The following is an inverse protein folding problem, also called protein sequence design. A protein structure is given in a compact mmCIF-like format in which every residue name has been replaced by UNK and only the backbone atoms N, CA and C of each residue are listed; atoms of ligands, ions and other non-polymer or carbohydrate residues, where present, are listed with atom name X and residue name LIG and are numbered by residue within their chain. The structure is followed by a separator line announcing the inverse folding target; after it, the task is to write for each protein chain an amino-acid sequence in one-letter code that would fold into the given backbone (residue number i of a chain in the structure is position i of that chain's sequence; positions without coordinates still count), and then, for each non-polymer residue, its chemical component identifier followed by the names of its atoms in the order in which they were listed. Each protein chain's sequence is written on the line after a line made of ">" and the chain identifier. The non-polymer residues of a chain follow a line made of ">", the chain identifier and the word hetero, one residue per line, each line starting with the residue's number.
data_IF_563868494935
#
_entry.id   IF_563868494935
#
_cell.length_a   1.000
_cell.length_b   1.000
_cell.length_c   1.000
_cell.angle_alpha   90.00
_cell.angle_beta   90.00
_cell.angle_gamma   90.00
#
_symmetry.space_group_name_H-M   'P 1'
#
loop_
_entity.id
_entity.type
_entity.pdbx_description
1 polymer ?
#
# COMPACT_ATOMS: atom_id res chain seq x y z
N UNK A 1 14.70 55.23 24.66
CA UNK A 1 14.72 54.12 23.50
C UNK A 1 15.75 52.95 23.60
N UNK A 2 15.81 52.06 22.95
CA UNK A 2 14.70 50.97 22.37
C UNK A 2 14.79 49.39 22.33
N UNK A 3 13.79 49.16 22.53
CA UNK A 3 13.61 47.44 22.28
C UNK A 3 13.99 46.56 21.08
N UNK A 4 14.97 46.43 20.73
CA UNK A 4 15.05 45.71 19.36
C UNK A 4 16.12 44.75 19.39
N UNK A 5 15.94 43.22 20.48
CA UNK A 5 17.01 42.36 20.07
C UNK A 5 16.00 41.09 20.07
N UNK A 6 14.88 40.96 19.88
CA UNK A 6 13.99 39.64 19.83
C UNK A 6 13.69 39.12 18.37
N UNK A 7 13.99 39.76 17.35
CA UNK A 7 13.29 39.04 16.44
C UNK A 7 13.49 38.16 15.22
N UNK A 8 15.65 38.26 15.62
CA UNK A 8 16.31 37.22 14.58
C UNK A 8 16.42 35.99 15.16
N UNK A 9 15.97 35.45 16.88
CA UNK A 9 15.98 33.84 16.95
C UNK A 9 14.84 33.32 17.17
N UNK A 10 13.94 33.95 17.57
CA UNK A 10 12.26 33.08 17.15
C UNK A 10 12.39 32.96 15.36
N UNK A 11 12.78 33.81 14.72
CA UNK A 11 12.19 32.97 13.00
C UNK A 11 12.97 31.93 12.58
N UNK A 12 14.19 31.81 12.94
CA UNK A 12 15.10 30.42 12.83
C UNK A 12 14.75 29.07 13.60
N UNK A 13 13.69 29.49 14.95
CA UNK A 13 13.30 28.46 16.06
C UNK A 13 11.94 28.02 15.27
N UNK A 14 11.40 28.94 14.66
CA UNK A 14 9.73 28.52 14.23
C UNK A 14 10.02 27.87 12.74
N UNK A 15 11.33 27.69 11.88
CA UNK A 15 11.79 27.67 10.47
C UNK A 15 11.75 25.68 11.08
N UNK A 16 13.05 25.65 11.42
CA UNK A 16 13.34 24.45 12.20
C UNK A 16 12.37 23.51 13.14
N UNK A 17 11.25 24.30 13.78
CA UNK A 17 9.90 23.42 14.26
C UNK A 17 9.28 23.44 13.14
N UNK A 18 8.75 23.93 11.89
CA UNK A 18 7.91 23.50 11.50
C UNK A 18 8.95 22.40 10.37
N UNK A 19 9.82 22.63 9.96
CA UNK A 19 10.72 21.54 9.19
C UNK A 19 10.58 19.99 10.04
N UNK A 20 10.64 20.05 11.74
CA UNK A 20 10.57 19.14 11.99
C UNK A 20 8.99 18.72 12.29
N UNK A 21 8.55 19.30 12.37
CA UNK A 21 6.74 18.99 12.06
C UNK A 21 6.64 18.40 11.03
N UNK A 22 6.76 18.92 9.94
CA UNK A 22 6.42 18.59 8.87
C UNK A 22 7.13 17.11 8.53
N UNK A 23 8.36 16.82 8.88
CA UNK A 23 8.77 15.68 8.93
C UNK A 23 8.72 14.86 9.79
N UNK A 24 7.86 14.66 10.82
CA UNK A 24 7.37 13.69 11.89
C UNK A 24 5.78 13.94 11.16
N UNK A 25 5.19 14.65 10.61
CA UNK A 25 3.87 14.41 9.85
C UNK A 25 4.29 13.51 8.37
N UNK A 26 5.22 13.24 7.53
CA UNK A 26 5.62 12.71 6.58
C UNK A 26 5.88 11.58 7.28
N UNK A 27 6.70 11.02 8.32
CA UNK A 27 7.22 9.52 8.81
C UNK A 27 5.73 9.23 9.15
N UNK A 28 5.00 9.56 10.05
CA UNK A 28 4.21 9.16 10.26
C UNK A 28 2.96 8.76 9.24
N UNK A 29 3.07 9.62 8.29
CA UNK A 29 1.95 9.07 7.09
C UNK A 29 2.64 7.93 6.62
N UNK A 30 3.83 7.58 6.29
CA UNK A 30 4.52 6.64 5.38
C UNK A 30 4.57 5.32 6.33
N UNK A 31 4.58 5.28 7.60
CA UNK A 31 4.05 4.60 8.84
C UNK A 31 2.56 3.58 8.31
N UNK A 32 1.47 4.73 8.46
CA UNK A 32 0.57 4.26 7.84
C UNK A 32 0.32 3.74 6.50
N UNK A 33 0.65 4.10 5.63
CA UNK A 33 0.76 3.76 4.60
C UNK A 33 1.57 2.50 4.34
N UNK A 34 2.71 2.29 4.79
CA UNK A 34 3.00 1.05 5.04
C UNK A 34 2.39 -0.09 5.63
N UNK A 35 1.78 0.20 6.61
CA UNK A 35 0.83 -0.93 7.86
C UNK A 35 -0.08 -0.99 6.97
N UNK A 36 -0.72 -0.53 5.82
CA UNK A 36 -2.25 -0.75 4.56
C UNK A 36 -1.10 -1.58 3.68
N UNK A 37 -0.09 -1.32 3.35
CA UNK A 37 0.27 -2.44 2.29
C UNK A 37 0.88 -3.46 2.56
N UNK A 38 1.71 -3.21 3.82
CA UNK A 38 2.20 -4.84 4.49
C UNK A 38 0.94 -5.67 4.81
N UNK A 39 -0.26 -5.11 5.37
CA UNK A 39 -1.06 -5.65 5.29
C UNK A 39 -1.89 -7.02 4.50
N UNK A 40 -1.82 -8.20 4.81
CA UNK A 40 -1.75 -9.80 3.77
C UNK A 40 -3.15 -10.10 4.37
N UNK A 41 -3.92 -10.73 3.30
CA UNK A 41 -5.32 -11.84 3.60
C UNK A 41 -4.82 -13.01 3.42
N UNK A 42 -5.02 -13.93 4.37
CA UNK A 42 -4.88 -15.40 4.69
C UNK A 42 -6.39 -15.92 4.02
N UNK A 43 -6.57 -16.21 2.98
CA UNK A 43 -8.20 -16.72 2.59
C UNK A 43 -7.81 -18.30 2.40
N UNK A 44 -8.40 -18.68 3.28
CA UNK A 44 -8.81 -20.40 3.47
C UNK A 44 -8.97 -20.98 2.27
N UNK A 45 -8.50 -21.34 1.03
CA UNK A 45 -8.71 -21.90 0.20
C UNK A 45 -7.37 -21.87 -1.05
N UNK A 46 -7.64 -22.33 -2.19
CA UNK A 46 -6.57 -22.80 -2.97
C UNK A 46 -6.38 -21.82 -4.02
N UNK A 47 -5.30 -21.68 -4.66
CA UNK A 47 -4.80 -20.32 -5.27
C UNK A 47 -5.92 -20.10 -6.12
N UNK A 48 -6.26 -21.37 -6.81
CA UNK A 48 -7.62 -21.47 -7.99
C UNK A 48 -8.92 -20.59 -7.29
N UNK A 49 -9.53 -21.05 -6.29
CA UNK A 49 -10.37 -20.67 -5.73
C UNK A 49 -10.23 -19.25 -5.40
N UNK A 50 -8.96 -18.51 -4.86
CA UNK A 50 -8.86 -17.17 -4.55
C UNK A 50 -8.86 -16.21 -5.39
N UNK A 51 -8.17 -16.84 -6.98
CA UNK A 51 -8.08 -16.14 -8.05
C UNK A 51 -9.36 -15.94 -8.70
N UNK A 52 -10.17 -17.30 -8.69
CA UNK A 52 -11.64 -16.66 -9.43
C UNK A 52 -12.86 -15.54 -8.21
N UNK A 53 -12.04 -15.67 -6.49
CA UNK A 53 -12.52 -14.62 -5.80
C UNK A 53 -12.09 -13.01 -6.14
N UNK A 54 -10.96 -13.15 -6.94
CA UNK A 54 -10.27 -11.83 -7.23
C UNK A 54 -10.70 -11.59 -8.48
N UNK A 55 -11.25 -12.76 -9.40
CA UNK A 55 -11.80 -12.13 -10.87
C UNK A 55 -13.30 -11.06 -10.72
N UNK A 56 -13.85 -11.99 -9.87
CA UNK A 56 -15.29 -11.08 -9.38
C UNK A 56 -15.02 -9.90 -9.16
N UNK A 57 -14.26 -10.02 -8.66
CA UNK A 57 -13.73 -8.17 -8.10
C UNK A 57 -13.15 -7.41 -9.05
N UNK A 58 -12.49 -8.10 -9.99
CA UNK A 58 -11.56 -7.27 -11.15
C UNK A 58 -13.02 -6.88 -12.16
N UNK A 59 -13.94 -7.78 -12.37
CA UNK A 59 -14.94 -7.16 -13.26
C UNK A 59 -16.05 -6.56 -12.64
N UNK A 60 -15.48 -6.02 -11.52
CA UNK A 60 -16.92 -5.20 -10.88
C UNK A 60 -16.29 -4.13 -10.70
N UNK A 61 -14.79 -4.13 -10.42
CA UNK A 61 -14.06 -2.66 -10.21
C UNK A 61 -12.66 -2.31 -11.25
N UNK A 62 -13.09 -3.21 -12.34
CA UNK A 62 -11.98 -2.45 -13.37
C UNK A 62 -11.55 -1.52 -13.30
N UNK A 63 -11.96 -0.39 -12.89
CA UNK A 63 -11.09 1.15 -13.22
C UNK A 63 -10.00 1.16 -12.45
N UNK A 64 -10.16 0.03 -11.03
CA UNK A 64 -9.60 0.38 -10.04
C UNK A 64 -8.15 -0.64 -9.88
N UNK A 65 -8.93 -2.17 -10.25
CA UNK A 65 -8.21 -3.29 -10.23
C UNK A 65 -8.17 -4.55 -11.59
N UNK A 66 -6.95 -4.56 -12.09
CA UNK A 66 -6.92 -5.34 -13.17
C UNK A 66 -5.87 -6.79 -12.98
N UNK A 67 -6.20 -7.46 -13.66
CA UNK A 67 -5.21 -9.15 -13.61
C UNK A 67 -4.20 -8.88 -14.92
N UNK A 68 -3.13 -8.87 -14.23
CA UNK A 68 -1.78 -8.53 -15.00
C UNK A 68 -1.11 -9.94 -15.99
N UNK A 69 -0.59 -9.27 -17.55
CA UNK A 69 -0.33 -10.57 -17.94
C UNK A 69 0.50 -11.87 -17.33
N UNK A 70 1.24 -11.78 -16.25
CA UNK A 70 1.52 -13.00 -15.48
C UNK A 70 0.98 -13.33 -14.39
N UNK A 71 -0.50 -13.14 -14.40
CA UNK A 71 -1.77 -13.60 -13.70
C UNK A 71 -1.15 -12.71 -12.26
N UNK A 72 -0.99 -11.89 -11.86
CA UNK A 72 -0.72 -11.34 -10.32
C UNK A 72 -1.78 -9.82 -10.76
N UNK A 73 -2.26 -9.89 -9.50
CA UNK A 73 -3.23 -8.27 -9.24
C UNK A 73 -2.54 -7.25 -9.56
N UNK A 74 -3.31 -6.39 -10.33
CA UNK A 74 -2.69 -4.72 -10.25
C UNK A 74 -4.09 -3.82 -9.93
N UNK A 75 -3.25 -3.11 -8.44
CA UNK A 75 -4.19 -2.49 -8.30
C UNK A 75 -3.39 -0.79 -8.64
N UNK A 76 -4.74 -0.12 -9.67
CA UNK A 76 -4.30 1.19 -10.52
C UNK A 76 -4.18 2.57 -9.44
N UNK A 77 -3.59 3.63 -9.62
CA UNK A 77 -4.12 5.00 -9.48
C UNK A 77 -3.62 5.77 -10.62
N UNK A 78 -2.49 5.51 -11.53
CA UNK A 78 -1.92 6.08 -12.17
C UNK A 78 -2.10 4.48 -14.01
N UNK A 79 -1.04 3.97 -13.42
CA UNK A 79 -0.98 2.54 -14.36
C UNK A 79 -1.28 1.37 -13.72
N UNK A 80 -1.92 -0.01 -14.49
CA UNK A 80 -2.38 -0.91 -14.21
C UNK A 80 -1.54 -1.53 -12.65
N UNK A 81 -0.01 -1.31 -12.34
CA UNK A 81 1.03 -2.21 -11.94
C UNK A 81 1.49 -1.23 -11.16
N UNK A 82 1.08 -0.01 -10.80
CA UNK A 82 1.06 0.75 -9.61
C UNK A 82 1.36 0.24 -8.47
N UNK A 83 0.77 -1.11 -7.88
CA UNK A 83 0.62 -1.90 -6.95
C UNK A 83 0.68 -3.48 -7.68
N UNK A 84 1.41 -4.00 -7.44
CA UNK A 84 1.08 -5.21 -7.72
C UNK A 84 0.88 -6.26 -6.55
N UNK A 85 0.01 -6.91 -6.39
CA UNK A 85 0.07 -8.20 -5.79
C UNK A 85 -0.31 -9.60 -6.33
N UNK A 86 0.44 -10.68 -5.33
CA UNK A 86 0.16 -11.74 -5.55
C UNK A 86 -0.72 -12.69 -4.88
N UNK A 87 -0.87 -14.12 -5.51
CA UNK A 87 -1.23 -15.19 -4.65
C UNK A 87 -0.39 -15.91 -4.34
N UNK A 88 -0.14 -16.41 -3.20
CA UNK A 88 1.42 -17.47 -2.56
C UNK A 88 0.58 -18.38 -2.06
N UNK A 89 0.39 -19.26 -2.74
CA UNK A 89 0.10 -20.98 -1.82
C UNK A 89 0.53 -21.42 -0.71
N UNK A 90 -0.03 -21.75 0.40
CA UNK A 90 0.87 -21.99 1.56
C UNK A 90 -0.63 -23.40 2.08
N UNK A 91 0.24 -23.73 3.16
CA UNK A 91 -0.19 -24.93 3.56
C UNK A 91 -1.90 -24.40 4.53
N UNK A 92 -1.93 -23.76 5.24
CA UNK A 92 -3.51 -22.86 5.45
C UNK A 92 -3.91 -22.31 4.55
N UNK A 93 -3.55 -22.40 3.29
CA UNK A 93 -4.33 -21.20 2.64
C UNK A 93 -3.91 -20.51 1.45
N UNK A 94 -4.13 -19.71 0.89
CA UNK A 94 -3.53 -18.68 -0.39
C UNK A 94 -3.48 -17.20 0.19
N UNK A 95 -2.33 -17.33 0.68
CA UNK A 95 -1.44 -16.01 1.45
C UNK A 95 -1.86 -14.39 -0.45
N UNK A 96 -2.94 -13.24 -0.22
CA UNK A 96 -2.73 -12.40 -1.25
C UNK A 96 -1.79 -11.50 -0.12
N UNK A 97 -1.14 -10.74 -0.89
CA UNK A 97 0.20 -9.98 -0.68
C UNK A 97 0.39 -9.17 -1.61
N UNK A 98 0.90 -7.58 -1.00
CA UNK A 98 1.39 -7.03 -2.54
C UNK A 98 3.19 -7.49 -2.19
N UNK A 99 3.57 -7.36 -3.62
CA UNK A 99 5.00 -7.36 -3.59
C UNK A 99 5.43 -6.29 -4.04
N UNK A 100 5.09 -5.34 -4.78
CA UNK A 100 5.72 -4.09 -4.90
C UNK A 100 4.49 -3.12 -4.99
N UNK A 101 5.37 -1.27 -5.16
CA UNK A 101 4.51 -0.87 -5.14
C UNK A 101 5.07 0.87 -5.83
N UNK A 102 4.09 1.50 -6.37
CA UNK A 102 5.14 3.15 -6.98
C UNK A 102 4.84 4.06 -5.75
N UNK A 103 5.45 4.65 -5.89
CA UNK A 103 5.42 5.96 -5.12
C UNK A 103 5.00 6.87 -6.20
N UNK A 104 3.88 7.76 -6.12
CA UNK A 104 4.03 9.11 -6.89
C UNK A 104 3.82 10.36 -5.31
N UNK A 105 5.03 11.32 -6.00
CA UNK A 105 4.55 12.61 -5.13
C UNK A 105 5.44 12.43 -3.79
N UNK A 106 5.87 11.14 -4.03
CA UNK A 106 6.89 10.50 -2.51
C UNK A 106 5.68 10.20 -1.69
N UNK A 107 4.44 9.83 -2.34
CA UNK A 107 3.92 8.45 -1.48
C UNK A 107 3.41 7.69 -1.99
N UNK A 108 3.45 6.48 -1.96
CA UNK A 108 2.66 5.55 -2.06
C UNK A 108 1.06 5.90 -2.65
N UNK A 109 0.21 5.54 -3.66
CA UNK A 109 -1.28 6.52 -3.46
C UNK A 109 -2.16 5.10 -3.21
N UNK A 110 -1.96 3.91 -3.57
CA UNK A 110 -3.04 2.75 -3.75
C UNK A 110 -2.77 2.08 -2.35
N UNK A 111 -2.54 3.16 -1.20
CA UNK A 111 -3.34 2.10 0.20
C UNK A 111 -4.44 1.77 0.09
N UNK A 112 -5.23 3.05 0.02
CA UNK A 112 -6.48 2.95 0.37
C UNK A 112 -7.53 1.97 -0.87
N UNK A 113 -6.68 1.85 -2.16
CA UNK A 113 -7.20 0.96 -2.95
C UNK A 113 -7.24 -0.68 -2.37
N UNK A 114 -6.07 -0.76 -1.87
CA UNK A 114 -5.31 -2.27 -1.29
C UNK A 114 -6.14 -2.45 0.50
N UNK A 115 -6.34 -1.74 0.70
CA UNK A 115 -7.62 -1.62 2.01
C UNK A 115 -9.19 -1.77 1.37
N UNK A 116 -9.31 -1.56 0.55
CA UNK A 116 -10.63 -1.95 0.01
C UNK A 116 -11.15 -3.29 -0.39
N UNK A 117 -9.63 -3.15 -1.36
CA UNK A 117 -9.38 -4.64 -2.39
C UNK A 117 -9.73 -5.49 -1.07
N UNK A 118 -9.35 -5.58 0.16
CA UNK A 118 -8.47 -6.71 0.94
C UNK A 118 -10.28 -6.88 1.90
N UNK A 119 -10.83 -5.44 1.72
CA UNK A 119 -12.36 -5.87 2.16
C UNK A 119 -13.21 -6.24 1.44
N UNK A 120 -13.26 -6.38 0.09
CA UNK A 120 -14.20 -6.62 -0.78
C UNK A 120 -13.94 -8.24 -1.20
N UNK A 121 -12.67 -9.08 -0.82
CA UNK A 121 -12.18 -10.38 -1.06
C UNK A 121 -12.39 -10.87 0.40
N UNK A 122 -12.69 -10.59 1.61
CA UNK A 122 -13.23 -10.73 2.86
C UNK A 122 -15.17 -11.16 2.31
N UNK A 123 -15.67 -9.72 1.94
CA UNK A 123 -16.83 -10.11 1.98
C UNK A 123 -17.14 -11.11 0.17
N UNK A 124 -16.52 -11.01 -0.44
CA UNK A 124 -17.00 -12.32 -1.43
C UNK A 124 -16.56 -13.22 -1.02
N UNK A 125 -15.46 -13.64 -0.17
CA UNK A 125 -15.29 -14.79 0.44
C UNK A 125 -16.28 -15.84 1.20
N UNK A 126 -16.75 -14.48 2.05
CA UNK A 126 -17.95 -14.90 2.79
C UNK A 126 -19.30 -15.13 2.30
N UNK A 127 -19.84 -15.01 1.17
CA UNK A 127 -20.71 -15.04 0.07
C UNK A 127 -20.72 -16.92 0.24
N UNK A 128 -19.44 -17.47 -0.20
CA UNK A 128 -18.90 -18.55 -0.61
C UNK A 128 -18.48 -19.50 0.70
N UNK A 129 -19.00 -18.99 1.77
CA UNK A 129 -18.22 -19.58 2.85
C UNK A 129 -16.99 -19.77 3.15
N UNK A 130 -16.47 -18.87 2.66
CA UNK A 130 -14.67 -19.24 2.76
C UNK A 130 -14.21 -18.34 3.73
N UNK A 131 -13.51 -18.70 4.83
CA UNK A 131 -12.63 -18.31 5.77
C UNK A 131 -11.84 -17.57 5.30
N UNK A 132 -12.07 -15.87 5.92
CA UNK A 132 -10.12 -15.11 5.96
C UNK A 132 -9.48 -14.63 6.80
N UNK A 133 -8.37 -14.60 7.17
CA UNK A 133 -7.53 -14.18 8.32
C UNK A 133 -6.99 -13.30 7.83
N UNK A 134 -6.06 -12.55 8.85
CA UNK A 134 -5.32 -11.23 8.56
C UNK A 134 -4.20 -12.38 8.82
N UNK A 135 -2.99 -12.12 7.57
CA UNK A 135 -1.87 -12.91 7.67
C UNK A 135 -0.35 -12.35 7.97
N UNK A 136 0.53 -12.51 7.61
CA UNK A 136 1.78 -12.38 7.61
C UNK A 136 2.01 -11.21 7.52
N UNK A 137 2.47 -9.57 8.50
CA UNK A 137 2.75 -8.04 7.86
C UNK A 137 3.65 -8.49 7.01
N UNK A 138 3.92 -7.78 5.57
CA UNK A 138 4.57 -7.44 4.65
C UNK A 138 5.81 -6.48 5.08
N UNK A 139 6.95 -6.31 5.24
CA UNK A 139 7.70 -5.39 5.18
C UNK A 139 8.47 -4.71 3.59
N UNK A 140 8.54 -3.10 3.11
CA UNK A 140 9.34 -3.22 2.41
C UNK A 140 10.42 -2.78 2.16
N UNK A 141 11.18 -2.87 1.03
CA UNK A 141 12.42 -1.31 1.09
C UNK A 141 12.15 -0.62 -0.06
N UNK A 142 13.02 0.17 -0.06
CA UNK A 142 12.92 1.49 -1.22
C UNK A 142 13.72 1.11 -2.44
N UNK A 143 13.48 0.95 -3.67
CA UNK A 143 14.51 0.84 -4.62
C UNK A 143 14.89 2.09 -5.12
N UNK A 144 15.91 1.79 -6.52
CA UNK A 144 16.12 3.08 -6.87
C UNK A 144 14.90 4.32 -7.31
N UNK A 145 15.26 5.69 -7.98
CA UNK A 145 15.04 6.76 -8.11
C UNK A 145 14.00 6.07 -9.58
N UNK A 146 12.78 6.62 -9.67
CA UNK A 146 12.87 6.24 -11.15
C UNK A 146 12.56 7.26 -12.10
N UNK A 147 11.99 8.44 -11.17
CA UNK A 147 11.40 9.60 -11.79
C UNK A 147 11.22 10.95 -10.65
N UNK A 148 11.30 12.05 -10.70
CA UNK A 148 10.60 13.31 -10.11
C UNK A 148 10.50 13.08 -8.34
N UNK A 149 11.25 12.17 -7.46
CA UNK A 149 11.67 11.47 -6.19
C UNK A 149 10.43 10.10 -6.28
N UNK A 150 9.68 9.63 -7.47
CA UNK A 150 9.70 8.46 -7.58
C UNK A 150 10.44 7.56 -7.26
N UNK A 151 10.05 6.12 -6.73
CA UNK A 151 10.63 4.98 -6.70
C UNK A 151 9.59 4.00 -6.71
N UNK A 152 9.83 2.44 -6.86
CA UNK A 152 9.64 1.85 -6.60
C UNK A 152 10.09 0.95 -5.63
N UNK A 153 8.82 0.52 -4.57
CA UNK A 153 9.30 -0.06 -3.41
C UNK A 153 9.11 -1.89 -3.59
N UNK A 154 9.79 -2.42 -3.01
CA UNK A 154 9.86 -4.24 -3.22
C UNK A 154 9.52 -4.64 -1.77
N UNK A 155 8.66 -6.00 -1.71
CA UNK A 155 8.73 -6.75 -0.08
C UNK A 155 9.90 -7.52 -0.24
N UNK A 156 10.46 -7.16 0.93
CA UNK A 156 11.53 -7.80 1.72
C UNK A 156 11.44 -9.21 1.77
N UNK A 157 12.43 -9.79 1.65
CA UNK A 157 12.44 -11.48 1.74
C UNK A 157 12.75 -11.95 2.86
#
# INVERSE_FOLDING_TARGET
>A
MGAAFLRGWVRRSASSAGERAGARYTAARMEEIFADLGATLLVHASPTATAELLRVIVEERGRSFSLLPDGALGVRFVEPDDTVARLVPGSAGTLVRVETFREYLGFPQTAPLWRELRALVSAEAATRGIEVADGPVSLFERGPELDDRNARWFRRV
#
